data_IF_879552629429
#
_entry.id   IF_879552629429
#
_cell.length_a   1.000
_cell.length_b   1.000
_cell.length_c   1.000
_cell.angle_alpha   90.00
_cell.angle_beta   90.00
_cell.angle_gamma   90.00
#
_symmetry.space_group_name_H-M   'P 1'
#
loop_
_entity.id
_entity.type
_entity.pdbx_description
1 polymer ?
#
# COMPACT_ATOMS: atom_id res chain seq x y z
N UNK A 1 21.92 -34.27 -38.99
CA UNK A 1 21.90 -32.44 -38.19
C UNK A 1 20.97 -31.68 -38.55
N UNK A 2 20.37 -31.43 -37.70
CA UNK A 2 19.56 -30.61 -37.71
C UNK A 2 19.85 -29.00 -37.94
N UNK A 3 19.67 -28.21 -39.11
CA UNK A 3 20.02 -27.02 -39.17
C UNK A 3 19.46 -25.77 -38.15
N UNK A 4 20.95 -24.99 -37.42
CA UNK A 4 19.84 -24.56 -36.50
C UNK A 4 18.80 -23.15 -37.23
N UNK A 5 17.75 -22.71 -36.66
CA UNK A 5 17.07 -21.99 -37.05
C UNK A 5 17.65 -20.63 -37.50
N UNK A 6 17.30 -19.61 -38.71
CA UNK A 6 18.04 -18.65 -39.09
C UNK A 6 17.08 -17.74 -37.89
N UNK A 7 17.40 -16.30 -37.93
CA UNK A 7 16.92 -15.18 -37.30
C UNK A 7 15.59 -14.79 -37.94
N UNK A 8 14.91 -14.97 -39.30
CA UNK A 8 14.40 -14.89 -40.14
C UNK A 8 12.97 -16.01 -39.74
N UNK A 9 13.44 -17.16 -39.42
CA UNK A 9 12.70 -18.08 -39.02
C UNK A 9 12.38 -17.50 -37.77
N UNK A 10 13.13 -17.36 -36.71
CA UNK A 10 12.57 -16.84 -34.94
C UNK A 10 11.99 -15.76 -35.53
N UNK A 11 11.89 -14.51 -36.28
CA UNK A 11 11.13 -13.35 -36.38
C UNK A 11 9.67 -13.71 -36.89
N UNK A 12 9.59 -15.20 -38.28
CA UNK A 12 8.53 -14.99 -38.63
C UNK A 12 7.67 -16.03 -37.69
N UNK A 13 8.21 -17.11 -36.90
CA UNK A 13 7.40 -17.37 -35.71
C UNK A 13 7.04 -16.49 -34.75
N UNK A 14 7.60 -15.76 -34.17
CA UNK A 14 7.12 -14.88 -33.47
C UNK A 14 6.26 -13.78 -33.75
N UNK A 15 5.78 -13.52 -34.68
CA UNK A 15 5.17 -12.73 -35.69
C UNK A 15 3.66 -13.98 -35.99
N UNK A 16 3.66 -14.88 -35.68
CA UNK A 16 2.74 -16.37 -36.04
C UNK A 16 2.01 -15.97 -34.06
N UNK A 17 2.98 -16.28 -33.10
CA UNK A 17 2.67 -16.66 -32.08
C UNK A 17 1.84 -15.17 -31.65
N UNK A 18 2.01 -13.66 -31.65
CA UNK A 18 1.80 -12.89 -30.50
C UNK A 18 0.49 -12.36 -31.93
N UNK A 19 0.32 -12.89 -32.91
CA UNK A 19 -0.82 -12.31 -33.36
C UNK A 19 -0.30 -10.63 -34.42
N UNK A 20 -1.35 -9.59 -34.82
CA UNK A 20 -0.89 -8.28 -35.17
C UNK A 20 -1.12 -7.79 -33.53
N UNK A 21 0.08 -6.51 -33.37
CA UNK A 21 -0.06 -5.75 -32.75
C UNK A 21 -1.37 -4.94 -32.41
N UNK A 22 -2.22 -5.36 -31.43
CA UNK A 22 -3.24 -4.66 -30.85
C UNK A 22 -3.20 -3.15 -31.00
N UNK A 23 -3.92 -2.72 -31.58
CA UNK A 23 -3.64 -1.37 -31.26
C UNK A 23 -4.16 -0.83 -29.83
N UNK A 24 -2.78 0.31 -29.55
CA UNK A 24 -3.00 1.05 -28.64
C UNK A 24 -4.38 0.99 -27.53
N UNK A 25 -4.84 0.70 -26.80
CA UNK A 25 -6.86 0.89 -26.08
C UNK A 25 -5.96 2.25 -25.51
N UNK A 26 -6.87 2.94 -25.77
CA UNK A 26 -7.66 4.33 -25.16
C UNK A 26 -7.13 3.89 -23.76
N UNK A 27 -6.52 4.74 -23.02
CA UNK A 27 -6.60 5.08 -21.60
C UNK A 27 -7.78 4.66 -21.00
N UNK A 28 -7.67 3.43 -20.10
CA UNK A 28 -8.81 3.23 -19.83
C UNK A 28 -9.10 4.28 -18.67
N UNK A 29 -10.36 5.15 -18.66
CA UNK A 29 -10.96 6.18 -17.93
C UNK A 29 -10.95 5.61 -16.35
N UNK A 30 -9.86 5.73 -16.08
CA UNK A 30 -9.89 5.29 -14.51
C UNK A 30 -11.49 6.16 -13.76
N UNK A 31 -11.82 4.87 -13.08
CA UNK A 31 -12.79 5.28 -12.46
C UNK A 31 -12.70 5.84 -11.05
N UNK A 32 -13.89 6.81 -10.95
CA UNK A 32 -13.68 7.82 -9.42
C UNK A 32 -13.26 6.57 -7.79
N UNK A 33 -12.46 6.88 -7.76
CA UNK A 33 -12.38 5.94 -6.49
C UNK A 33 -13.20 6.37 -5.51
N UNK A 34 -13.81 4.98 -4.81
CA UNK A 34 -15.31 4.53 -4.20
C UNK A 34 -14.33 4.67 -2.74
N UNK A 35 -15.40 4.96 -1.75
CA UNK A 35 -15.01 4.97 0.00
C UNK A 35 -14.36 3.31 0.25
N UNK A 36 -14.31 2.78 -0.50
CA UNK A 36 -13.71 1.61 0.01
C UNK A 36 -12.57 1.33 -1.06
N UNK A 37 -12.22 2.02 -2.01
CA UNK A 37 -10.83 1.95 -2.59
C UNK A 37 -9.89 2.72 -1.71
N UNK A 38 -10.57 4.22 -0.86
CA UNK A 38 -9.83 5.06 0.15
C UNK A 38 -9.51 4.56 1.20
N UNK A 39 -10.29 3.38 1.77
CA UNK A 39 -10.21 2.35 2.79
C UNK A 39 -9.58 1.43 2.56
N UNK A 40 -9.01 0.46 1.42
CA UNK A 40 -8.20 -0.18 0.99
C UNK A 40 -6.65 0.32 1.37
N UNK A 41 -6.88 1.60 0.46
CA UNK A 41 -5.47 2.65 0.10
C UNK A 41 -4.66 2.75 1.57
N UNK A 42 -5.59 3.56 2.53
CA UNK A 42 -5.14 4.15 3.74
C UNK A 42 -4.76 2.88 4.79
N UNK A 43 -5.10 2.01 4.55
CA UNK A 43 -5.09 0.49 5.34
C UNK A 43 -3.60 0.02 5.08
N UNK A 44 -3.41 -0.20 3.73
CA UNK A 44 -1.82 -0.51 2.71
C UNK A 44 -0.94 0.65 3.65
N UNK A 45 -1.18 2.02 3.43
CA UNK A 45 -0.20 2.57 3.85
C UNK A 45 0.27 2.39 5.27
N UNK A 46 -1.42 2.09 5.87
CA UNK A 46 -1.07 2.17 7.61
C UNK A 46 0.18 0.90 7.90
N UNK A 47 -0.39 -0.38 7.02
CA UNK A 47 0.52 -1.37 7.47
C UNK A 47 1.95 -1.26 6.72
N UNK A 48 2.07 -0.55 5.91
CA UNK A 48 3.56 -0.44 5.29
C UNK A 48 4.16 0.46 6.47
N UNK A 49 3.51 1.70 7.68
CA UNK A 49 4.56 2.63 8.36
C UNK A 49 4.59 1.39 9.59
N UNK A 50 3.49 0.45 9.67
CA UNK A 50 3.81 -0.37 11.00
C UNK A 50 4.78 -1.57 11.08
N UNK A 51 4.86 -1.93 9.61
CA UNK A 51 6.52 -2.74 9.23
C UNK A 51 7.41 -1.77 9.31
N UNK A 52 7.76 -0.89 9.06
CA UNK A 52 8.81 -0.16 9.09
C UNK A 52 9.51 0.37 10.20
N UNK A 53 8.16 0.63 10.87
CA UNK A 53 8.44 1.06 12.44
C UNK A 53 8.99 0.33 13.21
N UNK A 54 8.14 -1.57 13.30
CA UNK A 54 8.93 -2.73 13.92
C UNK A 54 10.23 -3.22 13.22
N UNK A 55 10.44 -2.90 11.80
CA UNK A 55 11.73 -3.25 11.33
C UNK A 55 13.10 -1.99 12.11
N UNK A 56 12.87 -1.07 12.42
CA UNK A 56 13.56 -0.18 12.55
C UNK A 56 13.61 0.11 13.97
N UNK A 57 12.92 -0.46 14.91
CA UNK A 57 12.40 -0.57 16.29
C UNK A 57 12.22 1.28 17.13
N UNK A 58 11.12 1.65 15.88
CA UNK A 58 11.32 3.28 15.85
C UNK A 58 9.75 3.47 16.21
N UNK A 59 9.00 4.60 16.95
CA UNK A 59 7.95 4.90 16.90
C UNK A 59 7.39 5.34 15.87
N UNK A 60 5.91 5.63 15.51
CA UNK A 60 5.40 5.68 14.46
C UNK A 60 5.14 7.62 14.48
N UNK A 61 5.78 8.22 13.57
CA UNK A 61 5.64 9.66 12.88
C UNK A 61 3.76 10.10 12.58
N UNK A 62 3.34 10.47 13.63
CA UNK A 62 1.65 11.32 13.36
C UNK A 62 1.51 12.02 11.88
N UNK A 63 2.40 12.14 11.07
CA UNK A 63 2.59 12.61 9.81
C UNK A 63 2.27 12.18 8.47
N UNK A 64 2.93 10.34 9.02
CA UNK A 64 2.84 9.67 8.21
C UNK A 64 1.39 8.97 7.85
N UNK A 65 0.73 9.26 9.23
CA UNK A 65 -0.59 8.48 8.89
C UNK A 65 -2.18 8.76 8.75
N UNK A 66 -3.01 8.39 8.13
CA UNK A 66 -4.45 8.79 7.20
C UNK A 66 -4.86 9.46 7.86
N UNK A 67 -5.54 10.92 8.75
CA UNK A 67 -6.09 11.61 9.49
C UNK A 67 -6.91 10.60 10.25
N UNK A 68 -8.06 9.88 9.42
CA UNK A 68 -9.03 8.88 10.31
C UNK A 68 -8.64 8.02 10.84
N UNK A 69 -6.97 7.71 11.51
CA UNK A 69 -6.46 6.92 12.10
C UNK A 69 -5.56 7.50 12.74
N UNK A 70 -5.38 8.91 12.77
CA UNK A 70 -5.04 9.72 13.89
C UNK A 70 -6.44 10.29 14.74
N UNK A 71 -7.73 10.36 14.04
CA UNK A 71 -8.46 10.44 14.69
C UNK A 71 -9.15 9.72 15.54
N UNK A 72 -9.29 8.36 15.16
CA UNK A 72 -9.25 7.01 15.93
C UNK A 72 -8.57 7.07 17.22
N UNK A 73 -7.26 6.97 17.10
CA UNK A 73 -6.21 7.04 17.96
C UNK A 73 -6.44 7.89 19.22
N UNK A 74 -6.77 9.46 18.44
CA UNK A 74 -6.98 10.57 19.55
C UNK A 74 -8.63 10.07 20.72
N UNK A 75 -9.16 9.72 19.64
CA UNK A 75 -10.99 9.38 20.22
C UNK A 75 -10.90 8.38 21.13
N UNK A 76 -9.81 7.52 21.15
CA UNK A 76 -10.03 5.96 21.68
C UNK A 76 -8.82 6.16 22.66
N UNK A 77 -8.42 6.92 22.94
CA UNK A 77 -7.15 7.62 24.23
C UNK A 77 -6.50 6.31 25.15
N UNK A 78 -5.82 5.77 24.48
CA UNK A 78 -4.71 5.41 25.04
C UNK A 78 -3.80 6.35 25.96
N UNK A 79 -4.33 6.56 27.34
CA UNK A 79 -3.27 7.65 27.90
C UNK A 79 -2.08 7.31 27.95
N UNK A 80 -1.29 8.23 28.30
CA UNK A 80 0.01 8.03 28.88
C UNK A 80 1.28 6.82 28.89
N UNK A 81 1.82 7.57 27.37
CA UNK A 81 2.95 7.74 27.18
C UNK A 81 3.59 7.32 26.10
N UNK A 82 3.17 8.32 25.58
CA UNK A 82 3.69 9.10 23.95
C UNK A 82 4.81 9.11 23.86
N UNK A 83 5.98 8.14 22.87
CA UNK A 83 7.33 8.56 22.80
C UNK A 83 7.22 9.86 22.31
N UNK A 84 8.49 10.64 22.34
CA UNK A 84 8.88 11.99 21.94
C UNK A 84 10.43 11.57 20.83
N UNK A 85 10.61 11.81 20.08
CA UNK A 85 11.32 11.84 19.20
C UNK A 85 11.54 12.99 18.41
N UNK A 86 12.88 13.76 18.53
CA UNK A 86 13.52 15.06 18.46
C UNK A 86 12.23 16.26 18.87
N UNK A 87 11.79 16.02 19.72
CA UNK A 87 10.82 16.72 20.34
C UNK A 87 9.25 16.80 19.81
N UNK A 88 8.90 15.76 18.80
CA UNK A 88 7.98 15.53 18.31
C UNK A 88 7.51 14.22 19.29
N UNK A 89 5.71 14.04 19.60
CA UNK A 89 5.19 13.54 19.96
C UNK A 89 4.70 11.98 18.69
N UNK A 90 4.77 11.06 19.34
CA UNK A 90 4.85 9.65 18.35
C UNK A 90 3.81 8.75 18.86
N UNK A 91 3.35 7.77 17.91
CA UNK A 91 2.35 6.87 18.08
C UNK A 91 2.96 5.68 18.32
N UNK A 92 2.58 4.99 19.00
CA UNK A 92 3.31 3.30 19.58
C UNK A 92 2.54 2.65 18.45
N UNK A 93 3.27 1.73 18.01
CA UNK A 93 2.43 0.65 17.16
C UNK A 93 1.17 -0.05 17.35
N UNK A 94 1.36 -0.48 18.61
CA UNK A 94 0.23 -0.92 19.33
C UNK A 94 -0.81 -0.08 18.97
N UNK A 95 -0.88 1.13 19.34
CA UNK A 95 -2.18 2.51 19.20
C UNK A 95 -2.49 2.30 17.80
N UNK A 96 -1.41 2.75 16.99
CA UNK A 96 -1.91 2.34 15.28
C UNK A 96 -2.31 1.07 14.86
N UNK A 97 -1.95 -0.07 15.37
CA UNK A 97 -2.69 -1.81 14.95
C UNK A 97 -4.41 -1.25 15.78
N UNK A 98 -4.46 -1.00 17.04
CA UNK A 98 -5.48 -1.29 17.52
C UNK A 98 -6.61 -0.04 16.50
N UNK A 99 -6.06 1.09 16.38
CA UNK A 99 -6.92 2.06 15.65
C UNK A 99 -7.28 1.77 13.83
N UNK A 100 -6.35 0.82 13.65
CA UNK A 100 -6.97 0.45 12.45
C UNK A 100 -7.82 -0.88 12.01
N UNK A 101 -7.78 -1.84 13.49
CA UNK A 101 -8.62 -2.76 13.59
C UNK A 101 -10.00 -2.41 13.91
N UNK A 102 -10.35 -1.32 15.01
CA UNK A 102 -11.99 0.01 14.64
C UNK A 102 -11.68 0.24 13.46
N UNK A 103 -10.99 0.73 12.76
CA UNK A 103 -11.15 1.48 11.52
C UNK A 103 -11.91 0.51 10.57
N UNK A 104 -11.36 -1.03 10.49
CA UNK A 104 -11.78 -2.42 10.28
C UNK A 104 -12.95 -2.79 10.31
N UNK A 105 -13.72 -2.06 11.47
CA UNK A 105 -15.10 -2.86 12.03
C UNK A 105 -14.69 -4.11 13.07
N UNK A 106 -13.51 -4.22 13.22
CA UNK A 106 -12.98 -5.39 14.16
C UNK A 106 -12.62 -4.35 15.62
N UNK A 107 -14.14 -4.52 16.32
CA UNK A 107 -13.48 -4.33 17.58
C UNK A 107 -12.55 -5.42 18.64
N UNK A 108 -12.07 -5.13 18.98
CA UNK A 108 -10.94 -6.10 20.00
C UNK A 108 -11.30 -5.17 21.45
#
# INVERSE_FOLDING_TARGET
>A
MKKRPTLDDLQRERARFIGPLQPPQPPKMQRRPTESDDIYTETLVTVHFIRTALDAGLPIDPERLPDKIIEIIENNGSGHDRPIVDGRVHYHVVDVIKALDIRNGKIV
#
